data_IF_442987456402
#
_entry.id   IF_442987456402
#
_cell.length_a   1.000
_cell.length_b   1.000
_cell.length_c   1.000
_cell.angle_alpha   90.00
_cell.angle_beta   90.00
_cell.angle_gamma   90.00
#
_symmetry.space_group_name_H-M   'P 1'
#
loop_
_entity.id
_entity.type
_entity.pdbx_description
1 polymer ?
#
# COMPACT_ATOMS: atom_id res chain seq x y z
N UNK A 1 43.41 -23.50 90.77
CA UNK A 1 43.36 -21.86 90.22
C UNK A 1 41.82 -21.61 89.97
N UNK A 2 41.55 -20.43 90.13
CA UNK A 2 40.28 -19.85 89.98
C UNK A 2 39.53 -19.97 88.63
N UNK A 3 38.71 -19.83 87.82
CA UNK A 3 37.01 -19.23 88.62
C UNK A 3 35.90 -19.05 87.32
N UNK A 4 35.66 -19.14 87.00
CA UNK A 4 33.81 -19.08 86.50
C UNK A 4 34.16 -17.98 85.25
N UNK A 5 33.11 -17.23 84.47
CA UNK A 5 31.87 -17.93 84.04
C UNK A 5 31.28 -16.90 83.14
N UNK A 6 29.99 -17.21 82.73
CA UNK A 6 28.94 -16.62 82.00
C UNK A 6 29.29 -15.81 80.63
N UNK A 7 28.61 -15.57 79.48
CA UNK A 7 27.07 -15.42 79.42
C UNK A 7 26.36 -15.36 78.27
N UNK A 8 25.76 -16.22 77.59
CA UNK A 8 24.89 -15.80 76.20
C UNK A 8 24.44 -13.67 76.53
N UNK A 9 24.55 -13.48 75.14
CA UNK A 9 23.77 -12.40 75.01
C UNK A 9 23.84 -12.03 73.11
N UNK A 10 22.51 -11.70 72.76
CA UNK A 10 22.00 -12.06 71.71
C UNK A 10 22.14 -10.68 70.40
N UNK A 11 22.69 -11.04 69.35
CA UNK A 11 22.40 -10.02 68.31
C UNK A 11 21.45 -8.45 68.88
N UNK A 12 22.42 -7.52 68.35
CA UNK A 12 22.56 -6.47 68.13
C UNK A 12 22.63 -5.70 66.94
N UNK A 13 21.38 -5.42 65.97
CA UNK A 13 21.51 -4.78 64.55
C UNK A 13 21.79 -3.51 64.68
N UNK A 14 22.99 -3.45 63.76
CA UNK A 14 23.95 -2.25 63.32
C UNK A 14 22.63 -1.55 62.97
N UNK A 15 22.32 -0.05 63.17
CA UNK A 15 21.72 0.69 62.95
C UNK A 15 21.90 1.23 61.91
N UNK A 16 21.10 1.54 60.55
CA UNK A 16 21.78 2.47 59.32
C UNK A 16 22.24 4.08 59.84
N UNK A 17 23.13 4.13 58.91
CA UNK A 17 22.97 6.23 59.56
C UNK A 17 22.08 6.17 58.76
N UNK A 18 21.18 7.76 59.43
CA UNK A 18 20.70 8.59 58.23
C UNK A 18 21.71 9.11 57.34
N UNK A 19 21.08 8.74 55.78
CA UNK A 19 21.98 9.66 54.69
C UNK A 19 21.67 11.22 54.51
N UNK A 20 22.41 11.66 55.05
CA UNK A 20 22.80 13.22 54.85
C UNK A 20 22.08 13.54 53.63
N UNK A 21 21.00 14.44 53.47
CA UNK A 21 20.84 14.69 52.05
C UNK A 21 22.00 15.66 51.55
N UNK A 22 22.76 15.49 50.96
CA UNK A 22 23.77 16.92 50.83
C UNK A 22 23.02 17.40 49.42
N UNK A 23 22.45 18.85 50.06
CA UNK A 23 22.29 19.61 49.97
C UNK A 23 22.55 20.44 48.33
N UNK A 24 22.31 20.13 47.17
CA UNK A 24 23.35 20.96 46.36
C UNK A 24 23.40 20.78 44.68
N UNK A 25 21.85 20.30 44.60
CA UNK A 25 21.96 20.06 43.00
C UNK A 25 21.31 21.37 42.73
N UNK A 26 22.36 21.99 42.38
CA UNK A 26 21.02 23.38 41.73
C UNK A 26 20.49 22.77 40.21
N UNK A 27 19.06 23.60 40.35
CA UNK A 27 18.06 22.94 39.54
C UNK A 27 18.76 24.34 38.59
N UNK A 28 19.33 23.97 37.49
CA UNK A 28 19.80 24.75 36.67
C UNK A 28 18.72 24.63 35.58
N UNK A 29 17.76 25.97 35.91
CA UNK A 29 16.19 26.24 35.34
C UNK A 29 16.75 26.73 33.90
N UNK A 30 18.03 27.48 33.53
CA UNK A 30 18.37 26.91 32.07
C UNK A 30 18.69 26.20 31.23
N UNK A 31 18.54 24.88 31.30
CA UNK A 31 18.02 23.12 30.86
C UNK A 31 16.72 23.63 29.80
N UNK A 32 16.68 24.35 28.62
CA UNK A 32 15.63 24.57 28.09
C UNK A 32 15.99 23.04 27.71
N UNK A 33 14.75 22.26 27.80
CA UNK A 33 14.43 20.97 27.38
C UNK A 33 14.37 21.17 26.10
N UNK A 34 15.00 20.41 25.08
CA UNK A 34 14.63 20.51 23.73
C UNK A 34 13.60 19.61 23.28
N UNK A 35 12.48 19.21 23.78
CA UNK A 35 11.45 18.44 23.29
C UNK A 35 11.62 18.59 22.01
N UNK A 36 12.43 17.12 21.33
CA UNK A 36 12.18 17.25 19.99
C UNK A 36 11.32 16.22 20.02
N UNK A 37 10.01 17.86 19.79
CA UNK A 37 8.73 17.07 19.59
C UNK A 37 8.42 16.33 18.42
N UNK A 38 8.33 15.21 18.34
CA UNK A 38 7.98 14.05 16.88
C UNK A 38 6.86 14.61 16.20
N UNK A 39 7.37 15.22 15.10
CA UNK A 39 6.34 14.98 14.31
C UNK A 39 5.66 13.66 13.67
N UNK A 40 4.21 13.93 13.91
CA UNK A 40 3.62 12.84 13.38
C UNK A 40 2.81 13.86 12.57
N UNK A 41 2.27 12.83 11.18
CA UNK A 41 1.14 13.34 9.96
C UNK A 41 0.38 12.07 9.87
N UNK A 42 -0.32 12.35 9.06
CA UNK A 42 -1.41 11.59 8.53
C UNK A 42 -1.42 11.83 6.84
N UNK A 43 -1.91 10.95 6.34
CA UNK A 43 -2.03 11.07 5.22
C UNK A 43 -2.88 10.34 4.08
N UNK A 44 -3.67 10.98 3.42
CA UNK A 44 -4.68 10.53 2.60
C UNK A 44 -5.19 10.71 1.04
N UNK A 45 -5.48 9.61 0.31
CA UNK A 45 -5.47 9.48 -1.14
C UNK A 45 -6.89 8.88 -1.69
N UNK A 46 -7.34 8.63 -2.63
CA UNK A 46 -8.75 7.89 -3.37
C UNK A 46 -7.75 7.43 -4.59
N UNK A 47 -8.38 5.99 -4.04
CA UNK A 47 -8.33 5.06 -5.46
C UNK A 47 -9.63 5.25 -6.89
N UNK A 48 -9.54 6.05 -7.84
CA UNK A 48 -10.90 6.16 -8.62
C UNK A 48 -10.39 5.16 -10.12
N UNK A 49 -11.51 4.97 -11.04
CA UNK A 49 -11.69 5.07 -12.72
C UNK A 49 -11.29 6.13 -12.86
N UNK A 50 -10.57 6.12 -13.65
CA UNK A 50 -9.79 7.29 -14.68
C UNK A 50 -11.26 7.81 -15.73
N UNK A 51 -11.90 6.81 -16.10
CA UNK A 51 -12.75 7.97 -16.73
C UNK A 51 -14.18 7.97 -16.45
N UNK A 52 -15.51 7.36 -14.81
CA UNK A 52 -15.93 6.98 -14.19
C UNK A 52 -15.83 8.03 -13.00
N UNK A 53 -14.71 7.77 -12.97
CA UNK A 53 -14.09 9.00 -11.32
C UNK A 53 -14.79 7.74 -9.92
N UNK A 54 -15.32 6.71 -10.20
CA UNK A 54 -16.19 5.62 -8.92
C UNK A 54 -14.68 5.15 -8.38
N UNK A 55 -15.04 5.14 -6.74
CA UNK A 55 -14.19 4.58 -6.26
C UNK A 55 -14.00 3.05 -6.72
N UNK A 56 -12.38 2.37 -6.57
CA UNK A 56 -12.08 1.23 -6.73
C UNK A 56 -11.44 0.95 -5.84
N UNK A 57 -11.77 -0.29 -4.67
CA UNK A 57 -11.00 -0.95 -3.99
C UNK A 57 -10.34 -2.04 -4.08
N UNK A 58 -9.37 -2.47 -3.18
CA UNK A 58 -8.51 -3.50 -3.83
C UNK A 58 -7.43 -3.46 -4.35
N UNK A 59 -6.74 -1.80 -4.30
CA UNK A 59 -5.40 -1.58 -4.45
C UNK A 59 -4.29 -1.66 -3.40
N UNK A 60 -3.31 -2.28 -3.65
CA UNK A 60 -1.82 -2.49 -2.43
C UNK A 60 -1.12 -1.55 -3.18
N UNK A 61 -0.14 -0.55 -2.39
CA UNK A 61 0.68 0.57 -2.39
C UNK A 61 2.17 -0.10 -1.58
N UNK A 62 3.06 0.64 -2.01
CA UNK A 62 4.37 0.77 -1.69
C UNK A 62 4.68 2.18 -0.91
N UNK A 63 4.45 1.98 0.43
CA UNK A 63 5.12 3.40 0.72
C UNK A 63 6.49 3.34 1.31
N UNK A 64 7.61 4.40 0.59
CA UNK A 64 8.49 4.67 0.71
C UNK A 64 9.32 5.86 1.90
N UNK A 65 9.73 5.73 2.97
CA UNK A 65 10.11 6.75 3.58
C UNK A 65 11.44 6.55 3.95
N UNK A 66 11.82 8.31 2.85
CA UNK A 66 13.38 8.54 3.10
C UNK A 66 13.65 9.52 4.30
N UNK A 67 14.66 8.87 4.84
CA UNK A 67 14.67 9.74 6.50
C UNK A 67 15.62 11.42 6.03
N UNK A 68 15.61 12.10 6.61
CA UNK A 68 16.52 13.63 6.26
C UNK A 68 17.70 13.59 6.32
N UNK A 69 17.97 12.68 7.45
CA UNK A 69 19.54 12.47 8.15
C UNK A 69 20.27 11.96 7.11
N UNK A 70 21.39 12.55 6.63
CA UNK A 70 22.56 11.95 6.20
C UNK A 70 23.37 10.18 6.72
N UNK A 71 23.01 9.33 6.22
CA UNK A 71 23.26 7.69 6.37
C UNK A 71 21.81 6.94 6.49
N UNK A 72 20.76 7.45 7.57
CA UNK A 72 19.76 6.68 7.17
C UNK A 72 19.16 5.98 6.24
N UNK A 73 19.02 4.46 5.92
CA UNK A 73 18.07 3.51 4.99
C UNK A 73 16.58 4.15 5.07
N UNK A 74 16.97 4.20 3.62
CA UNK A 74 14.96 3.94 3.43
C UNK A 74 14.23 2.86 3.43
N UNK A 75 13.43 3.35 4.40
CA UNK A 75 12.00 1.92 4.55
C UNK A 75 10.97 1.85 3.61
N UNK A 76 10.46 0.74 3.22
CA UNK A 76 9.50 0.91 2.18
C UNK A 76 8.43 -0.08 3.19
N UNK A 77 7.01 0.42 3.43
CA UNK A 77 6.23 -0.48 3.59
C UNK A 77 5.06 -0.75 2.53
N UNK A 78 4.03 -2.19 2.89
CA UNK A 78 3.70 -2.33 1.94
C UNK A 78 2.08 -1.89 2.81
N UNK A 79 1.14 -0.98 2.39
CA UNK A 79 -0.26 -0.68 2.56
C UNK A 79 -0.88 -1.51 1.81
N UNK A 80 -1.84 -2.37 2.81
CA UNK A 80 -3.19 -3.37 2.09
C UNK A 80 -4.15 -2.25 2.78
N UNK A 81 -5.20 -2.48 1.68
CA UNK A 81 -6.59 -1.83 1.22
C UNK A 81 -7.74 -2.79 2.38
N UNK A 82 -8.25 -2.19 3.42
CA UNK A 82 -8.85 -2.68 4.05
C UNK A 82 -10.08 -2.90 3.62
N UNK A 83 -10.57 -2.52 3.07
CA UNK A 83 -12.16 -2.50 2.15
C UNK A 83 -13.24 -3.37 2.74
N UNK A 84 -13.75 -3.53 3.55
CA UNK A 84 -14.71 -3.91 4.25
C UNK A 84 -14.72 -5.71 4.29
N UNK A 85 -13.65 -6.36 3.63
CA UNK A 85 -13.82 -7.66 3.24
C UNK A 85 -12.16 -8.16 3.43
N UNK A 86 -11.22 -7.73 3.77
CA UNK A 86 -10.35 -7.99 3.86
C UNK A 86 -9.79 -7.82 5.07
N UNK A 87 -9.24 -9.24 5.84
CA UNK A 87 -8.67 -9.06 7.60
C UNK A 87 -7.15 -8.60 7.10
N UNK A 88 -6.98 -6.83 7.18
CA UNK A 88 -6.00 -6.64 7.76
C UNK A 88 -5.24 -6.80 8.60
N UNK A 89 -3.50 -7.44 8.44
CA UNK A 89 -2.72 -7.43 10.01
C UNK A 89 -2.08 -6.67 10.13
N UNK A 90 -1.89 -5.29 10.49
CA UNK A 90 -0.68 -4.73 10.88
C UNK A 90 0.39 -4.94 11.37
N UNK A 91 1.92 -5.00 11.00
CA UNK A 91 3.34 -5.51 10.84
C UNK A 91 4.24 -4.17 10.95
N UNK A 92 5.66 -4.84 10.97
CA UNK A 92 6.48 -3.67 11.48
C UNK A 92 6.59 -3.38 9.53
N UNK A 93 6.16 -4.03 8.57
CA UNK A 93 6.64 -3.88 7.55
C UNK A 93 4.85 -3.75 6.45
N UNK A 94 3.86 -3.91 7.20
CA UNK A 94 2.65 -4.15 6.58
C UNK A 94 1.48 -2.90 7.26
N UNK A 95 1.04 -2.05 6.64
CA UNK A 95 0.71 -1.07 7.25
C UNK A 95 -1.11 -1.20 6.60
N UNK A 96 -1.55 -1.19 7.72
CA UNK A 96 -3.40 -1.23 7.16
C UNK A 96 -3.88 0.28 7.04
N UNK A 97 -4.49 0.28 6.26
CA UNK A 97 -5.84 1.44 5.86
C UNK A 97 -6.19 1.37 6.82
N UNK A 98 -7.10 2.87 7.36
CA UNK A 98 -7.79 2.76 8.48
C UNK A 98 -8.94 3.83 8.16
N UNK A 99 -9.34 3.84 6.93
CA UNK A 99 -10.37 4.74 6.30
C UNK A 99 -11.25 3.19 5.74
N UNK A 100 -12.19 2.71 6.22
CA UNK A 100 -12.70 1.29 5.78
C UNK A 100 -14.17 2.32 4.24
N UNK A 101 -13.90 3.09 3.98
CA UNK A 101 -14.52 3.28 2.82
C UNK A 101 -13.58 3.05 1.42
N UNK A 102 -14.42 2.39 0.65
CA UNK A 102 -14.26 1.44 -0.54
C UNK A 102 -13.44 2.71 -1.70
N UNK A 103 -12.09 2.76 -2.01
CA UNK A 103 -10.98 3.24 -2.63
C UNK A 103 -10.64 4.57 -2.19
N UNK A 104 -11.51 4.92 -0.60
CA UNK A 104 -10.56 6.36 -0.27
C UNK A 104 -9.29 5.04 0.86
N UNK A 105 -8.19 6.31 1.06
CA UNK A 105 -6.77 5.35 2.32
C UNK A 105 -6.85 6.57 3.00
N UNK A 106 -5.97 6.21 3.74
CA UNK A 106 -5.90 6.99 5.26
C UNK A 106 -4.70 6.15 6.04
N UNK A 107 -3.68 6.75 6.45
CA UNK A 107 -2.64 6.22 7.24
C UNK A 107 -2.75 7.64 8.48
N UNK A 108 -2.46 7.08 9.75
CA UNK A 108 -2.08 8.06 10.75
C UNK A 108 -0.73 7.56 11.30
N UNK A 109 -0.31 8.80 12.25
CA UNK A 109 1.06 8.14 13.29
C UNK A 109 2.72 7.70 12.59
N UNK A 110 2.43 8.74 10.97
CA UNK A 110 3.73 8.41 10.06
C UNK A 110 4.77 9.60 10.69
N UNK A 111 5.94 9.25 10.39
CA UNK A 111 7.01 10.20 11.06
C UNK A 111 7.10 11.18 10.06
N UNK A 112 7.76 12.34 10.65
CA UNK A 112 8.37 13.82 9.66
C UNK A 112 9.21 13.44 8.93
N UNK A 113 9.49 13.80 7.66
CA UNK A 113 10.26 13.50 6.66
C UNK A 113 9.49 13.12 5.15
N UNK A 114 10.11 12.68 3.97
CA UNK A 114 9.55 12.26 2.87
C UNK A 114 9.74 11.03 2.84
N UNK A 115 8.25 11.01 1.60
CA UNK A 115 7.96 9.67 1.45
C UNK A 115 7.46 9.81 -0.22
N UNK A 116 7.63 8.65 -0.65
CA UNK A 116 7.16 8.57 -1.89
C UNK A 116 6.38 7.23 -1.98
N UNK A 117 4.66 8.00 -2.43
CA UNK A 117 3.82 6.34 -2.56
C UNK A 117 3.74 5.93 -4.09
N UNK A 118 3.62 4.54 -3.88
CA UNK A 118 3.76 4.08 -6.04
C UNK A 118 2.81 2.79 -5.41
N UNK A 119 1.77 2.60 -6.81
CA UNK A 119 0.66 1.46 -6.75
C UNK A 119 1.48 0.05 -7.07
N UNK A 120 1.42 -0.67 -5.85
CA UNK A 120 1.97 -2.07 -5.92
C UNK A 120 1.12 -3.37 -6.80
N UNK A 121 0.01 -3.31 -6.46
CA UNK A 121 -0.78 -3.62 -7.34
C UNK A 121 -1.93 -2.79 -7.35
N UNK A 122 -2.78 -3.35 -8.95
CA UNK A 122 -3.64 -2.61 -9.16
C UNK A 122 -4.80 -3.37 -8.77
N UNK A 123 -6.18 -2.29 -8.76
CA UNK A 123 -7.36 -3.15 -8.62
C UNK A 123 -7.96 -4.60 -9.88
N UNK A 124 -8.72 -5.52 -9.07
CA UNK A 124 -9.03 -6.39 -10.34
C UNK A 124 -9.61 -5.98 -11.89
N UNK A 125 -9.34 -6.14 -12.79
CA UNK A 125 -9.59 -5.70 -14.00
C UNK A 125 -8.81 -4.35 -14.54
N UNK A 126 -7.86 -3.48 -14.01
CA UNK A 126 -7.25 -2.43 -14.07
C UNK A 126 -6.02 -2.93 -14.25
N UNK A 127 -5.64 -1.64 -14.67
CA UNK A 127 -4.07 -1.62 -15.37
C UNK A 127 -3.13 -0.98 -14.07
N UNK A 128 -2.15 -1.75 -13.79
CA UNK A 128 -1.04 -1.14 -12.85
C UNK A 128 -0.40 0.56 -13.17
N UNK A 129 -0.56 1.08 -12.61
CA UNK A 129 0.05 2.69 -12.19
C UNK A 129 0.99 3.07 -11.76
N UNK A 130 2.58 2.63 -12.38
CA UNK A 130 3.62 3.00 -11.25
C UNK A 130 4.35 4.29 -10.86
N UNK A 131 3.31 5.18 -11.35
CA UNK A 131 3.61 6.47 -11.38
C UNK A 131 4.13 7.17 -9.58
N UNK A 132 5.29 7.26 -9.76
CA UNK A 132 5.44 7.55 -8.04
C UNK A 132 5.00 9.12 -7.72
N UNK A 133 4.04 9.04 -6.25
CA UNK A 133 3.75 10.36 -5.68
C UNK A 133 4.00 10.39 -4.26
N UNK A 134 5.29 11.65 -4.71
CA UNK A 134 5.74 12.43 -3.74
C UNK A 134 5.01 13.24 -2.31
N UNK A 135 5.11 13.14 -0.99
CA UNK A 135 5.32 14.18 -0.33
C UNK A 135 6.31 13.94 1.13
N UNK A 136 5.64 15.23 1.73
CA UNK A 136 6.71 15.32 2.67
C UNK A 136 5.89 15.53 3.94
N UNK A 137 5.88 15.27 5.15
CA UNK A 137 5.34 15.33 6.51
C UNK A 137 6.17 16.05 7.09
N UNK A 138 6.00 17.48 8.04
CA UNK A 138 6.58 18.46 8.32
C UNK A 138 5.93 18.97 9.49
N UNK A 139 6.53 19.54 10.33
CA UNK A 139 5.89 20.75 11.53
C UNK A 139 4.78 21.69 11.09
N UNK A 140 4.82 22.20 9.91
CA UNK A 140 3.49 23.04 9.19
C UNK A 140 2.52 22.21 7.76
N UNK A 141 3.04 20.65 7.98
CA UNK A 141 2.18 19.93 6.77
C UNK A 141 2.09 18.76 7.83
N UNK A 142 1.35 18.56 8.37
CA UNK A 142 1.04 17.21 9.69
C UNK A 142 0.23 16.09 8.52
N UNK A 143 -0.74 16.93 7.57
CA UNK A 143 -2.30 16.57 7.09
C UNK A 143 -1.71 16.65 5.71
N UNK A 144 -1.70 15.49 5.02
CA UNK A 144 -1.04 15.18 3.60
C UNK A 144 -2.32 14.78 2.92
N UNK A 145 -2.86 15.42 1.46
CA UNK A 145 -4.11 14.68 0.76
C UNK A 145 -3.08 14.47 -0.17
N UNK A 146 -3.06 13.65 -0.93
CA UNK A 146 -2.33 13.52 -2.20
C UNK A 146 -3.17 13.36 -3.18
N UNK A 147 -4.85 13.25 -3.07
CA UNK A 147 -6.17 13.31 -4.17
C UNK A 147 -6.26 12.19 -4.71
N UNK A 148 -6.85 12.21 -5.72
CA UNK A 148 -7.37 11.10 -6.72
C UNK A 148 -6.18 10.47 -7.50
N UNK A 149 -6.14 8.86 -7.55
CA UNK A 149 -5.04 8.13 -8.31
C UNK A 149 -6.08 7.93 -9.00
N UNK A 150 -5.91 7.78 -10.60
CA UNK A 150 -6.56 7.24 -11.52
C UNK A 150 -5.93 5.62 -11.82
N UNK A 151 -7.12 4.78 -12.61
CA UNK A 151 -6.35 3.44 -13.06
C UNK A 151 -7.53 3.79 -14.93
N UNK A 152 -6.66 3.27 -15.44
CA UNK A 152 -7.47 2.84 -16.94
C UNK A 152 -7.34 1.44 -16.64
N UNK A 153 -9.54 1.11 -16.99
CA UNK A 153 -9.17 -0.39 -16.99
C UNK A 153 -8.35 -1.54 -18.73
N UNK A 154 -8.33 -2.24 -17.50
CA UNK A 154 -7.70 -3.53 -18.66
C UNK A 154 -8.51 -3.89 -20.19
N UNK A 155 -8.08 -3.23 -21.02
CA UNK A 155 -8.73 -3.51 -22.12
C UNK A 155 -8.54 -4.93 -22.84
N UNK A 156 -9.50 -5.75 -22.25
CA UNK A 156 -9.63 -7.60 -23.02
C UNK A 156 -10.03 -7.22 -24.25
N UNK A 157 -9.51 -6.40 -25.19
CA UNK A 157 -9.89 -7.01 -26.59
C UNK A 157 -9.25 -8.41 -27.25
N UNK A 158 -10.48 -9.06 -27.29
CA UNK A 158 -10.14 -10.28 -27.80
C UNK A 158 -9.59 -9.78 -29.13
N UNK A 159 -8.30 -10.55 -30.02
CA UNK A 159 -8.81 -10.52 -31.50
C UNK A 159 -9.74 -10.70 -32.15
N UNK A 160 -10.62 -9.67 -32.40
CA UNK A 160 -11.44 -10.56 -33.72
C UNK A 160 -10.95 -11.55 -34.20
N UNK A 161 -10.35 -12.78 -34.31
CA UNK A 161 -10.30 -13.47 -35.28
C UNK A 161 -11.25 -14.33 -35.29
N UNK A 162 -12.38 -13.71 -35.80
CA UNK A 162 -13.61 -14.56 -36.60
C UNK A 162 -14.27 -13.86 -37.41
N UNK A 163 -13.66 -14.10 -38.46
CA UNK A 163 -14.64 -14.10 -39.80
C UNK A 163 -16.05 -13.67 -39.96
N UNK A 164 -16.55 -12.36 -40.42
CA UNK A 164 -17.85 -12.58 -40.50
C UNK A 164 -18.76 -13.16 -41.41
N UNK A 165 -18.99 -14.86 -41.16
CA UNK A 165 -19.62 -15.53 -41.67
C UNK A 165 -21.29 -15.30 -41.29
N UNK A 166 -21.67 -14.40 -42.26
CA UNK A 166 -23.34 -14.43 -41.84
C UNK A 166 -23.69 -15.05 -42.88
N UNK A 167 -25.03 -15.80 -42.84
CA UNK A 167 -25.76 -16.71 -43.35
C UNK A 167 -25.77 -15.94 -45.11
N UNK A 168 -25.55 -14.87 -45.25
CA UNK A 168 -25.33 -14.02 -46.94
C UNK A 168 -24.26 -14.32 -47.35
N UNK A 169 -22.95 -14.42 -46.38
CA UNK A 169 -21.54 -14.99 -47.17
C UNK A 169 -21.78 -16.48 -47.80
N UNK A 170 -22.06 -17.13 -46.71
CA UNK A 170 -22.17 -18.78 -46.56
C UNK A 170 -22.83 -19.05 -47.77
N UNK A 171 -24.19 -18.74 -48.38
CA UNK A 171 -25.02 -18.71 -49.42
C UNK A 171 -24.21 -18.03 -50.82
N UNK A 172 -23.47 -17.04 -50.59
CA UNK A 172 -22.54 -16.57 -51.83
C UNK A 172 -21.57 -17.75 -52.31
N UNK A 173 -21.08 -18.18 -51.49
CA UNK A 173 -20.22 -18.87 -51.92
C UNK A 173 -20.58 -20.48 -52.47
N UNK A 174 -21.58 -21.08 -51.92
CA UNK A 174 -22.49 -22.11 -52.65
C UNK A 174 -23.03 -22.30 -53.51
N UNK A 175 -23.93 -20.73 -53.65
CA UNK A 175 -24.25 -20.47 -55.31
C UNK A 175 -22.71 -20.45 -56.21
N UNK A 176 -21.67 -20.14 -56.11
CA UNK A 176 -20.64 -19.97 -57.11
C UNK A 176 -19.93 -21.51 -57.40
N UNK A 177 -20.12 -22.55 -56.45
CA UNK A 177 -19.47 -23.45 -56.72
C UNK A 177 -20.53 -24.48 -57.68
N UNK A 178 -21.84 -24.23 -57.25
CA UNK A 178 -22.79 -25.00 -58.18
C UNK A 178 -22.95 -23.98 -59.78
N UNK A 179 -23.00 -22.84 -59.79
CA UNK A 179 -22.70 -22.13 -60.75
C UNK A 179 -21.76 -22.50 -62.08
N UNK A 180 -20.28 -23.20 -61.56
CA UNK A 180 -18.92 -23.80 -62.02
C UNK A 180 -19.30 -24.88 -62.36
N UNK A 181 -20.16 -25.95 -61.83
CA UNK A 181 -20.45 -27.27 -62.23
C UNK A 181 -21.40 -27.30 -63.14
N UNK A 182 -22.24 -26.08 -63.18
CA UNK A 182 -23.18 -25.94 -64.31
C UNK A 182 -22.49 -25.96 -65.88
N UNK A 183 -22.01 -24.87 -65.35
CA UNK A 183 -21.25 -24.50 -66.53
C UNK A 183 -19.54 -25.34 -66.97
N UNK A 184 -19.54 -26.51 -66.56
CA UNK A 184 -18.77 -27.52 -66.74
C UNK A 184 -19.10 -28.28 -67.33
N UNK A 185 -20.47 -28.62 -67.07
CA UNK A 185 -21.81 -29.88 -67.74
C UNK A 185 -21.91 -29.39 -68.72
N UNK A 186 -22.21 -27.85 -69.20
CA UNK A 186 -22.99 -27.49 -70.17
C UNK A 186 -21.98 -27.24 -71.52
N UNK A 187 -20.71 -27.10 -71.03
CA UNK A 187 -19.62 -27.56 -72.44
C UNK A 187 -19.14 -28.55 -72.52
N UNK A 188 -18.99 -29.86 -71.12
CA UNK A 188 -19.04 -30.94 -71.43
C UNK A 188 -20.06 -31.51 -72.58
N UNK A 189 -21.35 -31.43 -72.56
CA UNK A 189 -22.13 -31.43 -73.41
C UNK A 189 -22.26 -31.00 -74.59
N UNK A 190 -21.45 -29.84 -74.62
CA UNK A 190 -21.64 -29.05 -76.05
C UNK A 190 -20.39 -29.29 -77.07
N UNK A 191 -19.51 -29.94 -76.24
CA UNK A 191 -18.13 -30.77 -76.94
C UNK A 191 -18.65 -32.14 -77.35
N UNK A 192 -19.54 -32.75 -77.08
CA UNK A 192 -19.94 -34.18 -77.08
C UNK A 192 -20.98 -34.38 -78.30
N UNK A 193 -21.81 -33.46 -78.54
CA UNK A 193 -22.42 -33.44 -80.00
C UNK A 193 -21.50 -33.01 -80.90
#
# INVERSE_FOLDING_TARGET
MQSTALMLCISRMRRAAPFAASDGYKHDSDVNVIVDARILGTVSWQKVDAASADPLGGSEWALTYTPDSTGAASVTYTVSDADGTATCTASAEVLCDEDNTKGSFKLTGLQGGAYTLVESKAPDGYVIDKTPHAFTISAAHQTIVVGSIDNEKAVTALPLTGSAWTPRNVALLGLGLLGVSIVRFAMRHRRRR
#
